data_IF_942587039993
#
_entry.id   IF_942587039993
#
_cell.length_a   1.000
_cell.length_b   1.000
_cell.length_c   1.000
_cell.angle_alpha   90.00
_cell.angle_beta   90.00
_cell.angle_gamma   90.00
#
_symmetry.space_group_name_H-M   'P 1'
#
loop_
_entity.id
_entity.type
_entity.pdbx_description
1 polymer ?
#
# COMPACT_ATOMS: atom_id res chain seq x y z
N UNK A 1 -6.44 30.78 35.81
CA UNK A 1 -5.79 29.68 34.48
C UNK A 1 -6.66 28.16 34.76
N UNK A 2 -7.52 28.04 33.79
CA UNK A 2 -8.74 26.63 34.05
C UNK A 2 -7.47 25.47 33.39
N UNK A 3 -6.90 24.69 33.63
CA UNK A 3 -6.15 23.16 32.99
C UNK A 3 -7.69 22.68 33.08
N UNK A 4 -8.45 22.75 32.15
CA UNK A 4 -9.48 21.72 31.92
C UNK A 4 -8.35 19.90 32.00
N UNK A 5 -9.28 19.10 32.56
CA UNK A 5 -8.89 17.44 32.25
C UNK A 5 -9.19 17.30 30.86
N UNK A 6 -7.75 17.17 30.20
CA UNK A 6 -8.00 16.71 28.51
C UNK A 6 -8.57 15.45 28.67
N UNK A 7 -9.14 15.19 27.39
CA UNK A 7 -9.44 13.46 27.24
C UNK A 7 -8.43 12.68 28.03
N UNK A 8 -8.63 12.05 28.64
CA UNK A 8 -8.12 10.60 29.48
C UNK A 8 -7.24 10.66 28.74
N UNK A 9 -6.36 10.60 28.97
CA UNK A 9 -4.59 10.14 28.36
C UNK A 9 -4.54 8.94 27.66
N UNK A 10 -5.29 8.65 26.21
CA UNK A 10 -4.96 7.53 25.78
C UNK A 10 -5.86 7.02 24.51
N UNK A 11 -7.12 7.53 24.54
CA UNK A 11 -8.35 7.42 23.31
C UNK A 11 -8.49 8.38 22.56
N UNK A 12 -8.71 7.66 21.07
CA UNK A 12 -9.17 9.16 20.46
C UNK A 12 -9.94 9.91 20.27
N UNK A 13 -10.74 11.07 19.93
CA UNK A 13 -11.54 12.12 20.34
C UNK A 13 -13.04 11.46 19.63
N UNK A 14 -14.00 11.58 20.56
CA UNK A 14 -15.22 10.75 20.66
C UNK A 14 -16.33 11.57 19.71
N UNK A 15 -16.40 11.82 18.58
CA UNK A 15 -17.62 12.83 17.64
C UNK A 15 -19.05 12.43 17.87
N UNK A 16 -19.86 13.05 18.60
CA UNK A 16 -21.06 12.79 18.43
C UNK A 16 -21.61 13.08 17.22
N UNK A 17 -22.67 12.85 16.50
CA UNK A 17 -23.58 13.30 14.82
C UNK A 17 -24.70 13.34 15.49
N UNK A 18 -25.33 14.16 14.84
CA UNK A 18 -26.72 14.98 14.80
C UNK A 18 -26.91 15.04 13.02
N UNK A 19 -27.98 14.83 12.67
CA UNK A 19 -28.18 15.18 11.31
C UNK A 19 -30.27 14.58 11.15
N UNK A 20 -30.90 14.96 10.13
CA UNK A 20 -32.26 14.54 10.51
C UNK A 20 -32.43 13.18 9.16
N UNK A 21 -31.87 13.91 8.13
CA UNK A 21 -31.29 12.85 7.20
C UNK A 21 -30.48 11.54 7.49
N UNK A 22 -31.46 10.15 7.43
CA UNK A 22 -30.74 9.12 7.70
C UNK A 22 -29.65 8.87 6.36
N UNK A 23 -29.48 9.07 5.36
CA UNK A 23 -28.76 9.43 4.35
C UNK A 23 -27.47 10.16 4.88
N UNK A 24 -27.81 11.43 5.21
CA UNK A 24 -26.64 12.39 5.91
C UNK A 24 -25.91 11.87 6.78
N UNK A 25 -26.39 11.21 7.77
CA UNK A 25 -25.83 10.62 8.99
C UNK A 25 -25.25 9.76 8.47
N UNK A 26 -25.15 8.67 7.59
CA UNK A 26 -24.60 7.47 7.36
C UNK A 26 -23.69 8.35 6.56
N UNK A 27 -23.16 9.30 5.77
CA UNK A 27 -21.83 9.55 5.15
C UNK A 27 -21.37 10.33 5.68
N UNK A 28 -21.74 11.59 6.79
CA UNK A 28 -21.07 12.25 7.88
C UNK A 28 -20.23 11.40 9.01
N UNK A 29 -20.94 10.18 9.08
CA UNK A 29 -20.31 9.41 9.89
C UNK A 29 -18.87 8.86 9.30
N UNK A 30 -19.32 8.09 8.22
CA UNK A 30 -17.72 7.48 7.48
C UNK A 30 -16.84 8.60 6.45
N UNK A 31 -17.20 9.58 6.95
CA UNK A 31 -16.02 10.52 6.35
C UNK A 31 -14.95 11.06 7.65
N UNK A 32 -15.79 11.01 9.20
CA UNK A 32 -15.54 11.54 10.30
C UNK A 32 -14.80 10.33 10.13
N UNK A 33 -14.98 8.63 10.56
CA UNK A 33 -14.41 7.53 10.36
C UNK A 33 -13.02 7.53 9.82
N UNK A 34 -13.06 8.00 8.15
CA UNK A 34 -12.27 7.85 7.39
C UNK A 34 -11.05 8.73 7.77
N UNK A 35 -11.42 9.66 8.08
CA UNK A 35 -10.45 10.84 8.78
C UNK A 35 -9.61 10.54 10.67
N UNK A 36 -10.15 9.32 10.63
CA UNK A 36 -9.78 8.73 11.47
C UNK A 36 -10.24 9.40 12.88
N UNK A 37 -11.35 10.17 13.04
CA UNK A 37 -12.13 10.07 14.80
C UNK A 37 -13.24 8.80 15.15
N UNK A 38 -12.77 8.85 16.20
CA UNK A 38 -14.17 7.89 16.89
C UNK A 38 -15.61 8.42 17.00
N UNK A 39 -16.85 7.95 15.84
CA UNK A 39 -18.19 8.32 16.25
C UNK A 39 -18.63 7.42 17.46
N UNK A 40 -19.02 8.55 18.26
CA UNK A 40 -19.57 8.06 19.64
C UNK A 40 -20.63 7.85 19.75
N UNK A 41 -21.54 8.59 19.13
CA UNK A 41 -23.39 8.14 18.58
C UNK A 41 -23.92 9.13 17.80
N UNK A 42 -24.76 8.24 16.78
CA UNK A 42 -25.48 9.01 15.61
C UNK A 42 -26.72 9.27 16.00
N UNK A 43 -27.73 10.58 15.75
CA UNK A 43 -29.20 10.64 16.41
C UNK A 43 -29.69 11.26 15.18
N UNK A 44 -31.41 11.56 15.32
CA UNK A 44 -31.76 12.43 14.46
C UNK A 44 -32.48 13.39 15.62
N UNK A 45 -32.60 14.59 15.15
CA UNK A 45 -33.20 15.49 16.68
C UNK A 45 -34.35 14.84 17.43
N UNK A 46 -34.88 14.59 17.25
CA UNK A 46 -36.33 13.97 17.62
C UNK A 46 -35.80 12.69 18.76
N UNK A 47 -34.56 12.15 18.60
CA UNK A 47 -34.03 11.54 19.37
C UNK A 47 -32.92 11.46 20.34
N UNK A 48 -32.87 13.32 21.00
CA UNK A 48 -31.22 13.87 21.56
C UNK A 48 -32.50 14.31 22.70
N UNK A 49 -31.72 13.60 23.67
CA UNK A 49 -32.17 13.96 25.32
C UNK A 49 -31.29 14.92 26.03
N UNK A 50 -31.51 15.80 26.97
CA UNK A 50 -30.84 16.97 27.62
C UNK A 50 -29.99 15.79 28.14
N UNK A 51 -29.66 14.83 29.15
CA UNK A 51 -28.83 13.95 30.06
C UNK A 51 -27.52 13.64 28.73
N UNK A 52 -27.71 13.59 27.21
CA UNK A 52 -27.09 13.34 25.79
C UNK A 52 -26.22 14.43 26.33
N UNK A 53 -26.61 15.64 26.02
CA UNK A 53 -26.27 16.62 25.54
C UNK A 53 -25.48 17.20 26.50
N UNK A 54 -25.85 17.03 27.86
CA UNK A 54 -25.18 17.78 28.76
C UNK A 54 -23.85 16.71 29.36
N UNK A 55 -23.94 15.20 29.05
CA UNK A 55 -23.24 14.12 29.92
C UNK A 55 -21.98 13.96 28.59
N UNK A 56 -21.62 13.38 29.24
CA UNK A 56 -19.88 13.10 28.74
C UNK A 56 -19.83 11.90 27.50
N UNK A 57 -20.49 11.96 26.64
CA UNK A 57 -20.71 11.08 25.78
C UNK A 57 -20.12 11.22 24.29
N UNK A 58 -19.76 12.74 24.15
CA UNK A 58 -19.14 12.97 23.16
C UNK A 58 -17.97 14.34 23.32
N UNK A 59 -17.18 14.52 22.60
CA UNK A 59 -16.07 15.80 22.75
C UNK A 59 -16.44 16.36 21.93
N UNK A 60 -16.99 16.40 21.03
CA UNK A 60 -17.83 17.26 20.04
C UNK A 60 -18.75 16.44 19.31
N UNK A 61 -19.51 17.67 18.91
CA UNK A 61 -20.83 17.16 18.52
C UNK A 61 -20.63 18.08 17.01
N UNK A 62 -20.83 17.14 15.88
CA UNK A 62 -21.49 17.94 14.72
C UNK A 62 -22.53 17.80 14.37
N UNK A 63 -23.38 18.69 14.04
CA UNK A 63 -24.40 19.10 13.71
C UNK A 63 -24.84 19.38 12.28
N UNK A 64 -25.73 18.23 11.64
CA UNK A 64 -26.39 18.93 10.19
C UNK A 64 -27.71 18.42 9.58
N UNK A 65 -28.28 19.41 10.19
CA UNK A 65 -29.58 19.69 9.42
C UNK A 65 -29.84 20.41 8.31
N UNK A 66 -30.90 19.81 7.81
CA UNK A 66 -31.48 20.14 6.19
C UNK A 66 -32.64 21.36 6.59
N UNK A 67 -33.37 20.58 7.22
CA UNK A 67 -34.59 21.01 7.57
C UNK A 67 -34.57 22.25 9.14
N UNK A 68 -33.86 23.07 8.74
CA UNK A 68 -33.37 23.97 10.05
C UNK A 68 -35.19 24.71 10.39
N UNK A 69 -36.06 25.35 9.75
CA UNK A 69 -37.26 26.21 10.32
C UNK A 69 -38.03 25.13 11.02
N UNK A 70 -38.35 23.18 10.81
CA UNK A 70 -38.43 22.25 11.69
C UNK A 70 -38.14 22.15 12.81
N UNK A 71 -36.51 22.36 12.92
CA UNK A 71 -35.78 21.68 14.16
C UNK A 71 -35.50 23.35 14.80
N UNK A 72 -35.73 24.29 14.28
CA UNK A 72 -35.27 25.32 15.13
C UNK A 72 -35.04 25.73 16.64
N UNK A 73 -36.31 24.96 17.08
CA UNK A 73 -36.55 25.36 18.88
C UNK A 73 -35.25 24.69 18.44
N UNK A 74 -34.77 22.94 18.52
CA UNK A 74 -33.69 22.07 18.95
C UNK A 74 -32.63 22.68 19.02
N UNK A 75 -32.19 23.35 18.05
CA UNK A 75 -30.67 23.61 17.63
C UNK A 75 -30.68 25.23 18.35
N UNK A 76 -31.62 25.85 18.78
CA UNK A 76 -31.38 26.62 19.98
C UNK A 76 -31.18 26.23 21.22
N UNK A 77 -32.02 24.88 21.50
CA UNK A 77 -31.82 24.35 23.11
C UNK A 77 -30.80 23.70 23.21
N UNK A 78 -29.96 23.08 21.94
CA UNK A 78 -28.75 22.26 21.68
C UNK A 78 -27.60 23.88 22.12
N UNK A 79 -27.73 24.74 21.61
CA UNK A 79 -26.52 25.41 21.37
C UNK A 79 -26.22 26.10 22.77
N UNK A 80 -27.76 25.89 23.77
CA UNK A 80 -27.62 26.69 25.04
C UNK A 80 -27.33 25.29 26.23
N UNK A 81 -27.46 24.45 26.04
CA UNK A 81 -27.78 22.97 27.13
C UNK A 81 -26.45 22.20 26.96
N UNK A 82 -25.71 22.11 25.47
CA UNK A 82 -24.75 21.85 24.83
C UNK A 82 -23.26 21.74 26.31
N UNK A 83 -22.82 20.86 26.68
CA UNK A 83 -21.49 21.01 27.58
C UNK A 83 -20.32 21.15 26.61
N UNK A 84 -20.37 20.09 25.57
CA UNK A 84 -19.64 20.24 24.56
C UNK A 84 -19.45 20.79 23.57
N UNK A 85 -18.40 21.49 22.69
CA UNK A 85 -18.52 22.59 21.53
C UNK A 85 -19.39 21.69 20.72
N UNK A 86 -20.03 22.53 20.00
CA UNK A 86 -20.66 22.19 18.70
C UNK A 86 -19.95 22.75 17.44
N UNK A 87 -20.19 22.22 16.60
CA UNK A 87 -19.82 22.19 15.21
C UNK A 87 -20.82 22.03 14.21
N UNK A 88 -21.26 22.88 12.98
CA UNK A 88 -22.01 22.66 12.31
C UNK A 88 -21.49 22.18 10.92
N UNK A 89 -22.12 21.11 10.37
CA UNK A 89 -22.13 20.80 9.05
C UNK A 89 -21.66 21.41 7.98
N UNK A 90 -20.98 21.06 6.90
CA UNK A 90 -20.46 21.55 5.76
C UNK A 90 -21.98 21.69 4.86
N UNK A 91 -23.47 21.32 5.70
CA UNK A 91 -24.34 21.11 3.93
C UNK A 91 -24.14 20.03 3.37
N UNK A 92 -24.93 19.79 2.38
CA UNK A 92 -25.05 18.56 2.01
C UNK A 92 -24.41 17.38 1.67
N UNK A 93 -24.33 16.02 1.82
CA UNK A 93 -22.88 15.81 1.58
C UNK A 93 -23.33 15.35 0.00
N UNK A 94 -22.01 15.99 -0.75
CA UNK A 94 -22.21 15.28 -2.38
C UNK A 94 -22.15 14.12 -3.12
N UNK A 95 -22.32 13.43 -4.00
CA UNK A 95 -22.26 12.25 -4.36
C UNK A 95 -21.33 11.70 -4.15
N UNK A 96 -21.18 10.32 -3.36
CA UNK A 96 -19.37 9.56 -2.96
C UNK A 96 -18.75 9.30 -3.57
N UNK A 97 -19.04 9.14 -5.09
CA UNK A 97 -18.38 8.90 -6.25
C UNK A 97 -17.65 10.12 -6.62
N UNK A 98 -17.92 11.05 -6.64
CA UNK A 98 -17.46 12.52 -6.95
C UNK A 98 -16.51 13.37 -6.34
N UNK A 99 -15.69 13.93 -7.02
CA UNK A 99 -14.65 14.63 -6.36
C UNK A 99 -15.09 16.05 -5.67
N UNK A 100 -16.11 16.33 -5.27
CA UNK A 100 -16.76 16.84 -4.76
C UNK A 100 -17.02 16.76 -3.10
N UNK A 101 -17.48 15.14 -3.24
CA UNK A 101 -16.91 14.26 -1.64
C UNK A 101 -15.81 14.48 -1.25
N UNK A 102 -14.61 14.33 -1.67
CA UNK A 102 -13.07 14.57 -1.26
C UNK A 102 -12.67 15.89 -0.69
N UNK A 103 -13.48 16.78 -0.93
CA UNK A 103 -12.96 18.23 -0.68
C UNK A 103 -13.89 18.76 0.52
N UNK A 104 -15.43 17.88 0.62
CA UNK A 104 -16.28 18.41 1.99
C UNK A 104 -15.38 17.43 3.04
N UNK A 105 -15.03 16.13 2.81
CA UNK A 105 -14.58 14.96 3.84
C UNK A 105 -12.94 15.93 4.53
N UNK A 106 -12.15 16.45 3.48
CA UNK A 106 -11.16 17.15 4.00
C UNK A 106 -11.26 18.79 4.70
N UNK A 107 -12.53 19.45 4.18
CA UNK A 107 -12.99 20.43 5.44
C UNK A 107 -13.52 20.16 6.57
N UNK A 108 -14.36 18.99 6.92
CA UNK A 108 -14.85 18.05 7.93
C UNK A 108 -13.76 18.00 8.95
N UNK A 109 -12.90 17.22 8.45
CA UNK A 109 -11.34 16.60 8.89
C UNK A 109 -10.48 18.30 9.80
N UNK A 110 -10.44 19.22 8.84
CA UNK A 110 -10.07 20.43 9.22
C UNK A 110 -10.46 21.09 10.58
N UNK A 111 -11.38 21.25 10.47
CA UNK A 111 -12.20 21.85 11.54
C UNK A 111 -11.85 20.82 12.80
N UNK A 112 -12.62 19.70 12.45
CA UNK A 112 -12.25 18.49 13.70
C UNK A 112 -11.06 18.57 14.07
N UNK A 113 -9.64 18.49 13.69
CA UNK A 113 -8.32 18.49 14.19
C UNK A 113 -8.29 19.95 14.66
N UNK A 114 -8.55 21.14 14.49
CA UNK A 114 -8.51 22.52 14.97
C UNK A 114 -9.15 22.21 16.53
N UNK A 115 -10.57 21.84 16.67
CA UNK A 115 -11.17 21.61 18.24
C UNK A 115 -10.53 21.06 18.90
N UNK A 116 -10.75 19.29 18.38
CA UNK A 116 -10.69 18.44 19.35
C UNK A 116 -9.03 17.69 19.03
N UNK A 117 -8.26 18.30 18.21
CA UNK A 117 -6.98 17.48 17.46
C UNK A 117 -7.25 17.16 16.37
N UNK A 118 -5.85 16.04 16.05
CA UNK A 118 -4.99 14.95 15.34
C UNK A 118 -6.14 13.51 15.81
N UNK A 119 -6.40 12.49 15.42
CA UNK A 119 -6.97 11.31 15.73
C UNK A 119 -5.73 10.57 16.01
N UNK A 120 -5.07 10.10 16.15
CA UNK A 120 -4.24 8.73 16.76
C UNK A 120 -3.59 8.03 15.38
N UNK A 121 -2.81 7.35 14.82
CA UNK A 121 -2.86 7.09 13.84
C UNK A 121 -3.16 5.12 13.52
N UNK A 122 -3.78 4.69 15.00
CA UNK A 122 -4.26 3.02 15.30
C UNK A 122 -5.54 3.12 14.38
N UNK A 123 -6.39 3.92 14.08
CA UNK A 123 -7.56 3.59 13.37
C UNK A 123 -7.75 4.56 11.99
N UNK A 124 -7.15 5.42 11.90
CA UNK A 124 -7.33 6.74 10.45
C UNK A 124 -6.30 5.62 9.21
N UNK A 125 -5.39 4.20 8.96
CA UNK A 125 -4.78 3.45 8.40
C UNK A 125 -6.12 2.50 6.83
N UNK A 126 -7.02 2.46 7.80
CA UNK A 126 -8.27 1.98 7.03
C UNK A 126 -9.17 3.16 5.59
N UNK A 127 -9.06 4.05 4.93
CA UNK A 127 -9.71 4.83 4.45
C UNK A 127 -8.79 5.58 3.41
N UNK A 128 -7.81 6.32 3.40
CA UNK A 128 -6.73 7.16 2.79
C UNK A 128 -6.48 6.76 1.47
N UNK A 129 -6.35 5.37 1.14
CA UNK A 129 -5.54 5.03 0.00
C UNK A 129 -6.68 5.11 -1.16
N UNK A 130 -7.66 5.22 -1.45
CA UNK A 130 -8.90 5.36 -2.29
C UNK A 130 -8.53 6.28 -3.17
N UNK A 131 -7.84 7.32 -3.24
CA UNK A 131 -8.54 8.55 -4.21
C UNK A 131 -7.39 9.53 -4.48
N UNK A 132 -5.99 8.93 -4.79
CA UNK A 132 -5.50 9.97 -5.88
C UNK A 132 -4.07 8.50 -6.73
N UNK A 133 -3.90 8.75 -7.20
CA UNK A 133 -4.35 9.54 -8.50
C UNK A 133 -4.97 9.14 -9.97
N UNK A 134 -5.67 9.42 -10.46
CA UNK A 134 -6.07 9.44 -12.21
C UNK A 134 -5.48 11.04 -12.82
N UNK A 135 -4.29 10.80 -13.50
CA UNK A 135 -4.62 11.66 -15.19
C UNK A 135 -2.94 11.47 -15.56
N UNK A 136 -2.12 11.33 -16.36
CA UNK A 136 -1.53 10.80 -17.23
C UNK A 136 -0.53 10.92 -17.64
N UNK A 137 1.00 11.16 -17.39
CA UNK A 137 1.99 11.27 -18.24
C UNK A 137 2.29 9.86 -19.01
N UNK A 138 3.03 9.66 -20.26
CA UNK A 138 3.21 8.88 -21.16
C UNK A 138 4.58 8.07 -20.89
N UNK A 139 5.18 7.18 -20.29
CA UNK A 139 6.67 7.56 -20.57
C UNK A 139 6.61 7.27 -22.53
N UNK A 140 7.44 8.03 -23.03
CA UNK A 140 8.13 7.40 -23.73
C UNK A 140 8.21 5.74 -24.42
N UNK A 141 7.41 5.32 -24.69
CA UNK A 141 7.85 3.75 -25.41
C UNK A 141 9.15 3.63 -26.11
N UNK A 142 10.72 3.53 -25.69
CA UNK A 142 11.50 3.30 -26.59
C UNK A 142 11.27 1.77 -26.90
N UNK A 143 10.37 1.37 -27.49
CA UNK A 143 10.46 0.24 -28.39
C UNK A 143 11.57 1.08 -30.04
N UNK A 144 12.48 -0.65 -29.92
CA UNK A 144 13.03 -0.59 -31.16
C UNK A 144 14.66 -1.31 -30.97
N UNK A 145 15.12 -1.63 -29.87
CA UNK A 145 16.30 -2.01 -29.16
C UNK A 145 15.81 -3.40 -28.39
N UNK A 146 15.89 -4.72 -28.68
CA UNK A 146 15.72 -5.73 -27.61
C UNK A 146 16.94 -5.93 -27.48
N UNK A 147 17.77 -5.46 -26.14
CA UNK A 147 19.29 -6.00 -25.80
C UNK A 147 18.91 -7.16 -25.47
N UNK A 148 20.78 -7.49 -25.35
CA UNK A 148 20.23 -8.82 -25.44
C UNK A 148 19.80 -9.81 -23.68
N UNK A 149 19.18 -10.80 -24.29
CA UNK A 149 18.10 -11.24 -23.14
C UNK A 149 19.27 -11.55 -22.17
N UNK A 150 18.28 -11.58 -21.18
CA UNK A 150 18.64 -11.71 -19.95
C UNK A 150 19.26 -13.33 -19.36
N UNK A 151 19.91 -13.27 -19.31
CA UNK A 151 20.39 -15.15 -18.62
C UNK A 151 20.53 -14.98 -17.18
N UNK A 152 20.60 -13.84 -16.39
CA UNK A 152 20.26 -13.51 -15.01
C UNK A 152 18.94 -13.17 -14.60
N UNK A 153 18.22 -13.77 -13.99
CA UNK A 153 17.00 -12.79 -13.76
C UNK A 153 16.42 -13.43 -12.32
N UNK A 154 16.58 -11.81 -11.43
CA UNK A 154 15.81 -12.36 -9.98
C UNK A 154 14.33 -12.07 -9.48
N UNK A 155 14.02 -12.81 -8.30
CA UNK A 155 12.85 -12.41 -8.17
C UNK A 155 13.14 -11.24 -6.62
N UNK A 156 11.73 -10.38 -6.73
CA UNK A 156 11.78 -9.56 -5.77
C UNK A 156 9.98 -9.66 -5.77
N UNK A 157 10.33 -10.47 -4.48
CA UNK A 157 8.94 -10.79 -3.76
C UNK A 157 8.58 -9.56 -2.52
N UNK A 158 7.57 -9.04 -2.43
CA UNK A 158 6.34 -8.08 -1.63
C UNK A 158 5.31 -7.98 -1.33
N UNK A 159 5.25 -7.33 -0.12
CA UNK A 159 4.05 -6.55 0.04
C UNK A 159 3.27 -5.56 0.94
N UNK A 160 3.30 -5.94 1.92
CA UNK A 160 2.99 -4.61 3.14
C UNK A 160 4.26 -3.91 3.42
N UNK A 161 4.88 -2.74 2.66
CA UNK A 161 5.68 -2.22 3.21
C UNK A 161 6.69 -2.00 1.90
N UNK A 162 6.58 -3.30 1.16
CA UNK A 162 7.06 -3.48 -0.19
C UNK A 162 7.64 -2.41 -1.23
N UNK A 163 6.76 -1.66 -1.67
CA UNK A 163 7.14 -0.20 -2.53
C UNK A 163 8.11 0.10 -1.74
N UNK A 164 7.80 0.49 -0.71
CA UNK A 164 9.03 1.68 -0.15
C UNK A 164 10.48 1.28 0.07
N UNK A 165 10.71 -0.54 0.23
CA UNK A 165 11.66 -1.05 0.31
C UNK A 165 12.38 -1.52 -0.87
N UNK A 166 11.42 -1.87 -2.17
CA UNK A 166 11.64 -2.40 -3.19
C UNK A 166 12.75 -0.80 -4.03
N UNK A 167 12.09 0.04 -4.15
CA UNK A 167 12.28 1.36 -4.29
C UNK A 167 13.91 1.72 -3.42
N UNK A 168 13.84 2.23 -1.84
CA UNK A 168 15.28 2.05 -1.41
C UNK A 168 16.49 0.96 -2.38
N UNK A 169 15.86 -0.37 -2.55
CA UNK A 169 16.83 -1.01 -3.28
C UNK A 169 17.19 -0.61 -4.66
N UNK A 170 16.51 -0.49 -5.56
CA UNK A 170 16.48 -0.20 -6.55
C UNK A 170 17.29 0.81 -7.10
N UNK A 171 17.00 2.36 -6.01
CA UNK A 171 17.86 3.52 -6.55
C UNK A 171 19.28 3.56 -5.88
N UNK A 172 19.72 2.25 -5.17
CA UNK A 172 21.43 2.02 -4.63
C UNK A 172 22.02 0.85 -5.60
N UNK A 173 21.01 0.15 -6.63
CA UNK A 173 22.10 -0.62 -7.73
C UNK A 173 22.76 0.50 -8.84
N UNK A 174 23.37 0.18 -9.48
CA UNK A 174 24.23 0.56 -10.46
C UNK A 174 23.73 0.29 -11.60
N UNK A 175 23.60 1.30 -12.95
CA UNK A 175 23.24 1.20 -14.20
C UNK A 175 24.30 -0.08 -14.77
N UNK A 176 24.45 -0.68 -15.98
CA UNK A 176 24.74 -1.73 -16.48
C UNK A 176 24.98 -3.18 -16.00
N UNK A 177 24.37 -3.69 -14.73
CA UNK A 177 23.92 -4.81 -14.09
C UNK A 177 23.79 -5.97 -14.92
N UNK A 178 24.48 -6.92 -15.05
CA UNK A 178 24.12 -8.41 -16.01
C UNK A 178 22.67 -8.89 -15.53
N UNK A 179 21.95 -8.09 -14.92
CA UNK A 179 20.48 -8.84 -14.46
C UNK A 179 18.77 -8.02 -14.73
N UNK A 180 18.00 -8.90 -15.02
CA UNK A 180 17.16 -8.55 -15.19
C UNK A 180 16.04 -8.85 -13.86
N UNK A 181 14.40 -8.12 -13.58
CA UNK A 181 14.08 -8.65 -12.72
C UNK A 181 12.85 -8.86 -12.76
N UNK A 182 12.15 -9.97 -11.90
CA UNK A 182 10.59 -9.86 -12.15
C UNK A 182 10.23 -9.51 -10.65
N UNK A 183 9.29 -8.78 -10.33
CA UNK A 183 8.75 -8.42 -8.98
C UNK A 183 7.07 -8.89 -8.75
N UNK A 184 7.20 -9.73 -7.57
CA UNK A 184 5.60 -10.41 -7.26
C UNK A 184 5.73 -9.44 -6.50
N UNK A 185 4.59 -8.36 -6.39
CA UNK A 185 3.95 -7.37 -5.40
C UNK A 185 2.50 -7.52 -5.02
N UNK A 186 2.09 -8.06 -3.85
CA UNK A 186 0.75 -8.17 -3.49
C UNK A 186 0.21 -6.56 -3.55
N UNK A 187 -0.67 -6.26 -4.87
CA UNK A 187 -1.13 -4.72 -4.53
C UNK A 187 -2.68 -4.73 -5.80
N UNK A 188 -2.91 -3.97 -5.21
CA UNK A 188 -4.52 -3.96 -6.41
C UNK A 188 -3.72 -3.48 -8.08
N UNK A 189 -4.86 -4.16 -8.98
CA UNK A 189 -4.25 -3.68 -10.55
C UNK A 189 -4.41 -2.21 -10.77
N UNK A 190 -5.30 -1.33 -10.38
CA UNK A 190 -5.04 0.26 -10.24
C UNK A 190 -3.82 0.58 -10.30
N UNK A 191 -3.07 0.35 -9.26
CA UNK A 191 -1.77 0.78 -8.83
C UNK A 191 -0.27 0.30 -9.01
N UNK A 192 -0.73 -0.85 -10.43
CA UNK A 192 1.00 -1.02 -11.03
C UNK A 192 1.08 -0.40 -11.80
N UNK A 193 0.57 0.62 -12.90
CA UNK A 193 1.10 1.23 -13.39
C UNK A 193 2.13 2.75 -12.86
N UNK A 194 1.44 3.51 -11.34
CA UNK A 194 1.88 4.28 -10.37
C UNK A 194 2.87 3.87 -10.06
N UNK A 195 2.95 2.17 -9.48
CA UNK A 195 4.06 1.71 -8.32
C UNK A 195 5.04 1.59 -10.12
N UNK A 196 5.28 1.38 -10.80
CA UNK A 196 6.26 1.14 -12.10
C UNK A 196 6.63 2.80 -12.09
N UNK A 197 5.71 3.58 -12.18
CA UNK A 197 6.61 4.97 -12.64
C UNK A 197 7.34 5.69 -11.15
N UNK A 198 6.86 5.19 -9.71
CA UNK A 198 7.47 5.64 -8.52
C UNK A 198 8.56 4.51 -8.63
N UNK A 199 8.60 3.62 -9.03
CA UNK A 199 10.18 2.79 -8.98
C UNK A 199 11.66 2.89 -10.29
N UNK A 200 10.75 3.49 -11.60
CA UNK A 200 11.54 3.97 -11.97
C UNK A 200 12.00 5.46 -11.72
N UNK A 201 11.71 6.06 -10.79
CA UNK A 201 12.17 7.39 -10.57
C UNK A 201 13.35 7.05 -9.66
N UNK A 202 14.37 7.54 -10.12
CA UNK A 202 15.57 7.79 -10.07
C UNK A 202 16.53 5.52 -9.97
N UNK A 203 15.88 5.39 -10.85
CA UNK A 203 16.41 3.97 -11.32
C UNK A 203 17.12 3.92 -12.37
N UNK A 204 18.12 3.11 -12.28
CA UNK A 204 18.65 2.71 -13.58
C UNK A 204 18.57 1.94 -14.48
N UNK A 205 17.39 1.00 -13.91
CA UNK A 205 16.24 0.24 -14.93
C UNK A 205 15.33 0.63 -15.67
N UNK A 206 15.29 -0.33 -16.78
CA UNK A 206 14.15 0.20 -17.49
C UNK A 206 12.57 -0.91 -17.17
N UNK A 207 11.57 -0.45 -17.09
CA UNK A 207 9.82 -0.68 -16.47
C UNK A 207 9.72 -1.42 -18.24
N UNK A 208 9.41 -2.78 -18.16
CA UNK A 208 8.69 -3.07 -19.03
C UNK A 208 7.17 -3.85 -18.92
N UNK A 209 6.21 -3.66 -19.68
CA UNK A 209 5.11 -4.28 -19.08
C UNK A 209 4.95 -5.97 -19.65
N UNK A 210 4.40 -6.44 -18.83
CA UNK A 210 4.39 -8.30 -19.38
C UNK A 210 4.04 -8.21 -20.20
N UNK A 211 4.24 -8.28 -21.52
CA UNK A 211 3.97 -8.60 -22.75
C UNK A 211 4.59 -10.41 -23.34
N UNK A 212 3.13 -11.15 -23.48
CA UNK A 212 3.68 -12.20 -23.56
C UNK A 212 4.65 -12.01 -25.31
N UNK A 213 5.38 -13.02 -25.09
CA UNK A 213 6.87 -13.42 -26.04
C UNK A 213 7.61 -11.86 -26.22
N UNK A 214 7.79 -10.49 -25.29
CA UNK A 214 8.59 -9.95 -25.45
C UNK A 214 9.95 -10.48 -24.44
N UNK A 215 11.04 -10.14 -25.07
CA UNK A 215 12.05 -10.24 -24.88
C UNK A 215 12.21 -9.66 -23.48
N UNK A 216 13.05 -10.29 -22.21
CA UNK A 216 13.40 -9.57 -21.26
C UNK A 216 15.23 -9.27 -21.21
N UNK A 217 15.38 -7.77 -21.44
CA UNK A 217 17.12 -7.87 -21.13
C UNK A 217 17.68 -7.68 -19.87
N UNK A 218 19.01 -7.49 -19.79
CA UNK A 218 19.55 -7.11 -18.62
C UNK A 218 19.23 -5.33 -18.38
N UNK A 219 19.30 -5.19 -17.33
CA UNK A 219 18.87 -3.81 -16.81
C UNK A 219 17.14 -3.81 -17.25
N UNK A 220 16.03 -4.53 -17.51
CA UNK A 220 14.86 -4.61 -17.51
C UNK A 220 14.12 -4.89 -16.38
N UNK A 221 12.99 -4.52 -16.21
CA UNK A 221 11.86 -4.72 -14.59
C UNK A 221 10.58 -5.06 -15.31
N UNK A 222 9.96 -6.51 -15.39
CA UNK A 222 8.68 -7.00 -15.49
C UNK A 222 7.82 -6.96 -13.98
N UNK A 223 7.13 -6.47 -13.74
CA UNK A 223 5.89 -6.45 -12.50
C UNK A 223 5.31 -7.86 -12.66
N UNK A 224 4.89 -8.81 -11.87
CA UNK A 224 4.18 -9.76 -12.22
C UNK A 224 2.62 -9.40 -12.43
N UNK A 225 1.73 -9.72 -13.19
CA UNK A 225 -0.04 -9.16 -13.36
C UNK A 225 -0.27 -9.93 -12.61
N UNK A 226 -1.53 -9.18 -11.96
CA UNK A 226 -2.69 -9.87 -10.72
C UNK A 226 -3.55 -10.87 -11.59
N UNK A 227 -3.90 -11.08 -12.99
CA UNK A 227 -4.95 -11.53 -13.23
C UNK A 227 -4.41 -12.62 -13.82
N UNK A 228 -3.14 -13.02 -14.34
CA UNK A 228 -2.53 -14.10 -15.00
C UNK A 228 -1.45 -14.34 -14.55
N UNK A 229 -1.09 -16.01 -14.87
CA UNK A 229 0.36 -16.50 -14.03
C UNK A 229 1.24 -15.69 -15.43
N UNK A 230 2.28 -15.48 -14.61
CA UNK A 230 3.85 -15.24 -15.33
C UNK A 230 4.87 -15.84 -15.47
N UNK A 231 5.48 -15.94 -16.28
CA UNK A 231 6.96 -16.65 -15.84
C UNK A 231 7.96 -15.87 -17.05
N UNK A 232 9.62 -15.88 -16.99
CA UNK A 232 9.85 -15.81 -17.91
C UNK A 232 11.16 -16.95 -18.69
N UNK A 233 11.00 -17.39 -19.63
CA UNK A 233 11.05 -18.74 -20.52
C UNK A 233 12.72 -18.71 -20.25
N UNK A 234 13.27 -19.98 -20.75
CA UNK A 234 14.73 -20.28 -20.87
C UNK A 234 15.27 -19.23 -21.79
N UNK A 235 14.94 -18.36 -23.08
CA UNK A 235 15.41 -17.68 -24.08
C UNK A 235 15.10 -15.97 -23.81
N UNK A 236 14.59 -16.19 -22.47
CA UNK A 236 14.51 -14.50 -21.53
C UNK A 236 12.87 -13.84 -22.17
N UNK A 237 12.23 -14.99 -23.14
CA UNK A 237 10.91 -14.19 -23.28
C UNK A 237 9.45 -14.65 -22.15
N UNK A 238 8.81 -13.48 -22.33
CA UNK A 238 7.68 -13.75 -21.30
C UNK A 238 6.72 -14.65 -21.61
N UNK A 239 6.35 -15.35 -20.66
CA UNK A 239 4.86 -15.91 -21.09
C UNK A 239 3.66 -15.32 -20.16
N UNK A 240 2.81 -15.85 -20.69
CA UNK A 240 1.66 -15.57 -19.64
C UNK A 240 0.52 -16.72 -19.98
N UNK A 241 0.04 -16.88 -18.91
CA UNK A 241 -0.91 -18.15 -18.77
C UNK A 241 -2.29 -17.42 -18.79
N UNK A 242 -3.31 -18.24 -19.37
CA UNK A 242 -4.81 -18.20 -19.04
C UNK A 242 -5.15 -18.14 -17.60
N UNK A 243 -4.42 -19.27 -17.22
CA UNK A 243 -4.76 -19.77 -15.70
C UNK A 243 -4.69 -18.15 -14.51
N UNK A 244 -5.04 -18.19 -13.79
CA UNK A 244 -4.82 -17.57 -12.69
C UNK A 244 -3.63 -17.70 -11.51
N UNK A 245 -3.46 -17.48 -10.64
CA UNK A 245 -1.89 -17.75 -9.80
C UNK A 245 -3.08 -18.65 -8.61
N UNK A 246 -2.56 -19.52 -8.61
CA UNK A 246 -2.78 -21.03 -7.37
C UNK A 246 -2.43 -20.18 -6.08
N UNK A 247 -3.29 -20.74 -4.88
CA UNK A 247 -3.57 -20.33 -3.65
C UNK A 247 -4.22 -18.81 -3.48
N UNK A 248 -3.93 -18.15 -1.87
CA UNK A 248 -4.62 -16.91 -1.93
C UNK A 248 -4.25 -15.92 -2.33
N UNK A 249 -3.10 -15.38 -2.78
CA UNK A 249 -1.83 -14.49 -3.28
C UNK A 249 -2.24 -14.63 -4.45
N UNK A 250 -2.29 -13.06 -4.79
CA UNK A 250 -2.22 -12.68 -6.88
C UNK A 250 -1.80 -11.55 -6.83
N UNK A 251 -0.14 -11.47 -7.56
CA UNK A 251 0.53 -12.12 -8.16
C UNK A 251 1.19 -13.39 -6.79
N UNK A 252 1.47 -14.71 -6.78
CA UNK A 252 2.08 -15.60 -5.72
C UNK A 252 3.77 -15.17 -5.90
N UNK A 253 4.52 -14.82 -5.01
CA UNK A 253 5.61 -15.31 -5.03
C UNK A 253 6.28 -16.10 -5.27
N UNK A 254 5.99 -17.19 -4.70
CA UNK A 254 6.11 -18.44 -4.60
C UNK A 254 6.30 -19.18 -6.36
N UNK A 255 5.20 -19.21 -6.71
CA UNK A 255 5.03 -19.32 -8.09
C UNK A 255 5.65 -18.66 -9.02
N UNK A 256 5.94 -17.61 -8.73
CA UNK A 256 7.02 -16.72 -9.36
C UNK A 256 8.33 -17.11 -9.35
N UNK A 257 8.35 -17.73 -8.14
CA UNK A 257 10.17 -17.90 -8.00
C UNK A 257 10.24 -19.17 -8.70
N UNK A 258 9.42 -20.13 -8.08
CA UNK A 258 9.55 -21.59 -8.67
C UNK A 258 9.23 -21.75 -10.65
N UNK A 259 8.96 -20.79 -11.28
CA UNK A 259 8.97 -20.90 -12.17
C UNK A 259 9.83 -20.04 -13.16
N UNK A 260 10.49 -19.25 -12.66
CA UNK A 260 11.77 -18.70 -12.82
C UNK A 260 12.87 -19.32 -12.27
N UNK A 261 12.70 -20.28 -11.64
CA UNK A 261 13.97 -21.46 -10.73
C UNK A 261 14.18 -22.19 -12.18
N UNK A 262 12.94 -23.18 -12.08
CA UNK A 262 12.70 -24.18 -13.25
C UNK A 262 13.59 -23.75 -14.95
N UNK A 263 13.24 -22.81 -15.33
CA UNK A 263 13.54 -21.89 -16.51
C UNK A 263 15.48 -21.81 -15.93
N UNK A 264 15.65 -21.06 -15.03
CA UNK A 264 16.93 -20.24 -15.32
C UNK A 264 18.15 -20.70 -13.96
N UNK A 265 17.40 -22.14 -13.77
CA UNK A 265 18.49 -22.79 -12.36
C UNK A 265 19.20 -22.11 -11.43
N UNK A 266 20.52 -21.59 -11.42
CA UNK A 266 21.28 -21.30 -10.87
C UNK A 266 21.49 -19.41 -11.15
N UNK A 267 20.95 -19.29 -12.27
CA UNK A 267 21.31 -17.85 -12.84
C UNK A 267 19.94 -17.33 -12.21
N UNK A 268 19.45 -17.95 -11.68
CA UNK A 268 18.02 -17.58 -10.82
C UNK A 268 18.49 -16.80 -9.39
N UNK A 269 17.80 -15.80 -8.57
CA UNK A 269 17.33 -15.57 -7.41
C UNK A 269 16.62 -14.63 -6.90
N UNK A 270 16.51 -15.39 -5.55
CA UNK A 270 15.40 -14.40 -4.96
C UNK A 270 15.50 -12.94 -3.87
N UNK A 271 14.75 -12.25 -3.83
CA UNK A 271 15.31 -11.51 -2.47
C UNK A 271 13.82 -10.88 -2.14
N UNK A 272 13.10 -11.74 -0.60
CA UNK A 272 12.41 -11.23 -0.09
C UNK A 272 12.05 -9.46 0.89
N UNK A 273 11.51 -8.77 0.24
CA UNK A 273 11.23 -7.50 1.15
C UNK A 273 9.83 -7.67 2.04
N UNK A 274 9.69 -6.38 2.73
CA UNK A 274 8.92 -6.08 3.73
C UNK A 274 7.31 -6.64 2.94
N UNK A 275 6.53 -7.20 3.99
CA UNK A 275 5.66 -8.15 3.78
C UNK A 275 4.78 -8.49 4.48
N UNK A 276 3.69 -8.65 5.05
CA UNK A 276 2.78 -9.83 5.67
C UNK A 276 2.63 -11.46 4.80
N UNK A 277 2.31 -12.07 5.44
CA UNK A 277 2.00 -13.42 5.16
C UNK A 277 3.05 -14.17 5.46
N UNK A 278 3.05 -15.34 4.33
CA UNK A 278 4.27 -16.70 4.23
C UNK A 278 4.43 -16.84 2.88
N UNK A 279 3.88 -16.12 1.72
CA UNK A 279 4.23 -16.02 0.41
C UNK A 279 5.63 -15.93 -0.18
N UNK A 280 6.37 -16.84 -0.93
CA UNK A 280 8.02 -16.79 -1.14
C UNK A 280 8.46 -17.88 -0.14
N UNK A 281 7.95 -18.35 1.17
CA UNK A 281 8.97 -19.10 2.20
C UNK A 281 8.58 -20.66 1.46
N UNK A 282 7.72 -21.23 0.83
CA UNK A 282 8.31 -22.52 0.31
C UNK A 282 8.88 -22.95 -0.54
N UNK A 283 8.52 -22.32 -1.85
CA UNK A 283 9.89 -22.12 -2.96
C UNK A 283 10.97 -20.92 -2.38
N UNK A 284 11.23 -21.00 -1.82
CA UNK A 284 12.63 -20.63 -0.89
C UNK A 284 13.41 -21.63 -0.77
N UNK A 285 12.60 -22.42 -0.04
CA UNK A 285 13.37 -23.75 0.50
C UNK A 285 13.26 -24.99 -0.99
N UNK A 286 13.15 -25.05 -2.05
CA UNK A 286 13.28 -25.18 -4.08
C UNK A 286 14.16 -24.69 -4.03
N UNK A 287 14.63 -23.33 -4.12
CA UNK A 287 15.46 -22.71 -4.82
C UNK A 287 16.77 -23.34 -3.94
N UNK A 288 16.87 -23.01 -2.62
CA UNK A 288 18.05 -23.84 -1.77
C UNK A 288 18.40 -25.16 -2.10
N UNK A 289 17.74 -25.74 -2.42
CA UNK A 289 18.00 -27.15 -2.44
C UNK A 289 18.88 -27.31 -3.85
N UNK A 290 17.91 -26.81 -4.63
CA UNK A 290 18.59 -26.51 -6.04
C UNK A 290 19.81 -25.36 -6.02
N UNK A 291 21.08 -25.26 -4.73
CA UNK A 291 21.76 -24.05 -5.02
C UNK A 291 21.42 -22.58 -5.40
N UNK A 292 20.32 -21.93 -5.30
CA UNK A 292 19.72 -20.75 -5.94
C UNK A 292 19.73 -19.95 -4.54
N UNK A 293 20.60 -18.82 -4.60
CA UNK A 293 20.57 -17.69 -3.86
C UNK A 293 19.16 -17.19 -3.17
N UNK A 294 18.69 -17.26 -1.89
CA UNK A 294 17.51 -16.74 -1.39
C UNK A 294 18.35 -15.87 -0.26
N UNK A 295 18.05 -14.62 -0.59
CA UNK A 295 17.84 -13.15 0.50
C UNK A 295 16.69 -12.82 1.06
N UNK A 296 17.01 -11.34 2.12
CA UNK A 296 15.77 -11.37 2.89
C UNK A 296 15.68 -10.66 3.32
N UNK A 297 15.13 -9.09 3.45
CA UNK A 297 15.21 -8.21 4.12
C UNK A 297 15.04 -8.34 5.34
N UNK A 298 15.77 -7.45 6.10
CA UNK A 298 16.04 -7.73 7.88
C UNK A 298 15.15 -7.03 8.45
N UNK A 299 14.78 -7.90 9.84
CA UNK A 299 13.20 -7.45 10.50
C UNK A 299 13.14 -5.98 10.64
N UNK A 300 14.32 -5.53 11.34
CA UNK A 300 14.27 -4.22 11.95
C UNK A 300 13.80 -3.08 10.47
N UNK A 301 14.60 -3.39 9.30
CA UNK A 301 13.67 -2.42 8.48
C UNK A 301 12.77 -2.80 7.98
N UNK A 302 12.24 -3.76 8.08
CA UNK A 302 10.40 -3.90 7.54
C UNK A 302 9.82 -3.60 8.36
N UNK A 303 8.36 -2.84 7.40
CA UNK A 303 7.23 -2.42 8.15
C UNK A 303 5.90 -3.32 8.70
N UNK A 304 7.13 -4.44 8.08
CA UNK A 304 5.76 -5.88 8.48
C UNK A 304 6.83 -7.01 8.30
N UNK A 305 7.78 -7.67 9.11
CA UNK A 305 8.51 -8.35 8.90
C UNK A 305 8.47 -10.17 8.50
N UNK A 306 6.53 -10.12 8.79
CA UNK A 306 6.27 -11.40 8.49
C UNK A 306 6.77 -12.34 7.29
N UNK A 307 6.28 -11.99 6.04
CA UNK A 307 6.72 -12.67 4.97
C UNK A 307 8.59 -12.94 5.05
N UNK A 308 9.75 -12.16 5.24
CA UNK A 308 10.93 -11.91 5.40
C UNK A 308 11.15 -12.69 6.48
N UNK A 309 10.61 -13.12 7.02
CA UNK A 309 10.60 -14.13 8.81
C UNK A 309 10.24 -15.38 8.82
N UNK A 310 9.03 -15.37 7.74
CA UNK A 310 8.66 -17.09 7.52
C UNK A 310 9.69 -17.61 6.22
N UNK A 311 10.49 -16.93 5.33
CA UNK A 311 11.40 -17.73 4.99
C UNK A 311 12.90 -17.93 5.62
N UNK A 312 13.00 -16.82 6.14
CA UNK A 312 13.73 -17.27 7.08
C UNK A 312 13.97 -18.54 8.12
N UNK A 313 13.05 -18.68 9.07
CA UNK A 313 12.49 -19.72 9.78
C UNK A 313 12.62 -20.71 9.27
N UNK A 314 11.98 -21.01 7.54
CA UNK A 314 12.12 -22.27 6.75
C UNK A 314 14.00 -23.03 6.49
N UNK A 315 15.13 -21.88 7.44
CA UNK A 315 16.12 -21.87 7.13
C UNK A 315 17.66 -21.80 6.02
N UNK A 316 15.94 -21.02 4.69
CA UNK A 316 16.77 -21.40 3.04
C UNK A 316 17.29 -19.37 3.06
N UNK A 317 17.11 -18.89 3.98
CA UNK A 317 17.65 -17.37 3.71
C UNK A 317 19.44 -17.70 3.34
N UNK A 318 20.24 -16.97 2.70
CA UNK A 318 21.69 -16.81 2.74
C UNK A 318 22.63 -15.48 3.17
N UNK A 319 21.38 -14.79 3.39
CA UNK A 319 21.55 -13.47 3.70
C UNK A 319 20.63 -12.45 3.85
N UNK A 320 20.58 -11.78 5.33
CA UNK A 320 19.58 -10.61 5.39
C UNK A 320 20.50 -9.53 5.73
N UNK A 321 20.02 -8.29 4.97
CA UNK A 321 20.46 -7.15 5.35
C UNK A 321 19.04 -6.14 4.93
N UNK A 322 19.40 -4.69 5.48
CA UNK A 322 18.44 -3.66 4.65
C UNK A 322 18.07 -3.47 3.16
N UNK A 323 17.26 -2.67 2.85
CA UNK A 323 17.37 -2.98 1.00
C UNK A 323 18.70 -2.32 0.48
N UNK A 324 19.55 -1.65 1.40
CA UNK A 324 20.42 -0.95 0.69
C UNK A 324 21.59 -2.30 0.67
N UNK A 325 21.88 -3.00 2.09
CA UNK A 325 22.62 -4.10 2.21
C UNK A 325 22.47 -5.23 0.94
N UNK A 326 21.34 -4.90 0.59
CA UNK A 326 20.80 -6.18 -0.34
C UNK A 326 21.47 -5.65 -1.70
N UNK A 327 21.28 -4.29 -2.00
CA UNK A 327 21.49 -3.83 -3.20
C UNK A 327 23.29 -4.49 -3.30
N UNK A 328 23.90 -3.83 -2.34
CA UNK A 328 25.42 -4.19 -2.52
C UNK A 328 25.61 -5.72 -2.46
N UNK A 329 25.04 -6.31 -1.69
CA UNK A 329 25.31 -7.45 -1.81
C UNK A 329 25.16 -8.38 -3.05
N UNK A 330 24.12 -7.49 -3.61
CA UNK A 330 23.36 -8.23 -5.25
C UNK A 330 24.56 -7.47 -6.73
N UNK A 331 25.61 -6.55 -6.27
CA UNK A 331 26.26 -6.07 -6.90
C UNK A 331 27.24 -6.71 -6.90
N UNK A 332 28.15 -7.15 -5.72
CA UNK A 332 28.93 -7.98 -5.14
C UNK A 332 29.21 -9.18 -5.74
N UNK A 333 27.43 -10.05 -5.75
CA UNK A 333 27.85 -11.43 -6.08
C UNK A 333 27.81 -11.27 -7.69
N UNK A 334 26.86 -10.61 -8.51
CA UNK A 334 27.13 -10.24 -9.93
C UNK A 334 28.61 -10.33 -10.29
N UNK A 335 29.39 -9.14 -9.82
CA UNK A 335 30.61 -9.08 -9.73
C UNK A 335 31.50 -10.91 -9.68
N UNK A 336 31.45 -11.12 -8.91
CA UNK A 336 32.03 -12.92 -8.57
C UNK A 336 31.36 -13.79 -9.45
N UNK A 337 29.90 -13.91 -10.18
CA UNK A 337 29.59 -14.99 -11.05
C UNK A 337 28.82 -14.70 -12.04
N UNK A 338 28.93 -13.37 -12.36
CA UNK A 338 28.37 -12.78 -13.98
C UNK A 338 29.76 -12.30 -14.84
N UNK A 339 30.84 -11.73 -14.35
CA UNK A 339 31.91 -11.44 -14.71
C UNK A 339 32.54 -12.13 -16.10
N UNK A 340 32.09 -13.56 -16.25
CA UNK A 340 32.48 -14.29 -17.15
C UNK A 340 31.94 -13.55 -18.98
N UNK A 341 30.88 -12.66 -18.90
CA UNK A 341 29.91 -12.44 -20.23
C UNK A 341 30.62 -11.37 -20.65
N UNK A 342 31.31 -10.42 -20.22
CA UNK A 342 31.78 -8.84 -20.59
C UNK A 342 33.54 -9.40 -21.52
N UNK A 343 34.03 -10.32 -22.01
CA UNK A 343 34.89 -10.82 -22.82
C UNK A 343 34.56 -11.63 -23.86
N UNK A 344 33.92 -11.07 -24.80
CA UNK A 344 33.72 -11.74 -26.18
C UNK A 344 33.19 -10.64 -26.71
#
# INVERSE_FOLDING_TARGET
MSDKPGPPKGANPRVGVIADSTLQRHVVCKAIESAGYGVAVTLSPDKVSDDLITGDQADVWLVDIEDEDKWSDFIVHLFEASRAPILLGEGNAPSVSSLQFQRWERKIYAKLKDIVGQPRPEDAVIQSLAQAAIEPVSPELDDEAEGEPATNVWVLGASLGGPAAVKEFLDELPAGLPIAFVVAQHIDPGFQDTLSKVWGRNSHFRFKAPLAGRCVSHGEIVIAPVEQVMTVNQFGRVELFEEQWDGPYSPSIDQSMSLLADHFGVQTGAILFSGMGNDGAISAAKLRQMGIEVWAQSAETCANSSQPDSARAAGCVTFSGSPKQLAHKLVEYAAKHYSESLIN
#
